data_IF_954545638211
#
_entry.id   IF_954545638211
#
_cell.length_a   1.000
_cell.length_b   1.000
_cell.length_c   1.000
_cell.angle_alpha   90.00
_cell.angle_beta   90.00
_cell.angle_gamma   90.00
#
_symmetry.space_group_name_H-M   'P 1'
#
loop_
_entity.id
_entity.type
_entity.pdbx_description
1 polymer ?
#
# COMPACT_ATOMS: atom_id res chain seq x y z
N UNK A 1 -0.72 16.17 19.31
CA UNK A 1 -2.07 16.00 18.63
C UNK A 1 -1.87 14.57 17.81
N UNK A 2 -2.42 13.35 18.06
CA UNK A 2 -2.48 12.30 17.68
C UNK A 2 -3.52 12.79 16.04
N UNK A 3 -1.85 12.50 14.89
CA UNK A 3 -2.43 12.03 13.72
C UNK A 3 -3.27 11.61 12.99
N UNK A 4 -3.31 10.32 13.90
CA UNK A 4 -4.06 9.30 13.03
C UNK A 4 -5.38 9.38 12.85
N UNK A 5 -6.36 9.14 12.29
CA UNK A 5 -7.97 9.19 12.00
C UNK A 5 -8.51 10.56 11.97
N UNK A 6 -7.64 11.40 11.47
CA UNK A 6 -7.39 12.23 11.41
C UNK A 6 -8.86 13.02 10.38
N UNK A 7 -9.63 13.61 9.91
CA UNK A 7 -10.87 14.05 8.84
C UNK A 7 -9.97 15.04 8.36
N UNK A 8 -9.96 15.33 6.65
CA UNK A 8 -9.30 15.82 5.84
C UNK A 8 -10.36 16.16 4.52
N UNK A 9 -9.78 17.31 4.77
CA UNK A 9 -11.49 18.27 4.12
C UNK A 9 -11.20 18.46 2.73
N UNK A 10 -12.08 18.63 1.79
CA UNK A 10 -11.64 18.61 0.37
C UNK A 10 -11.09 20.04 -0.17
N UNK A 11 -10.17 19.53 -1.42
CA UNK A 11 -8.96 20.84 -1.70
C UNK A 11 -9.97 22.06 -1.86
N UNK A 12 -11.00 21.91 -2.05
CA UNK A 12 -12.10 23.55 -2.61
C UNK A 12 -12.15 23.67 -3.98
N UNK A 13 -12.77 24.72 -4.39
CA UNK A 13 -12.76 24.80 -5.92
C UNK A 13 -14.20 24.92 -6.23
N UNK A 14 -14.64 25.53 -7.46
CA UNK A 14 -15.56 25.41 -8.45
C UNK A 14 -15.62 24.65 -9.39
N UNK A 15 -16.83 23.74 -9.36
CA UNK A 15 -17.46 22.85 -10.38
C UNK A 15 -18.63 23.82 -11.04
N UNK A 16 -18.77 24.18 -12.56
CA UNK A 16 -19.61 24.18 -13.40
C UNK A 16 -19.62 23.41 -14.43
N UNK A 17 -21.09 23.17 -14.58
CA UNK A 17 -21.84 23.30 -16.03
C UNK A 17 -22.47 24.42 -16.56
N UNK A 18 -21.99 23.79 -17.97
CA UNK A 18 -21.97 25.15 -18.98
C UNK A 18 -23.31 24.53 -19.88
N UNK A 19 -24.41 25.17 -19.91
CA UNK A 19 -25.37 24.70 -21.01
C UNK A 19 -25.49 25.63 -21.78
N UNK A 20 -25.02 24.83 -23.15
CA UNK A 20 -25.63 26.18 -24.16
C UNK A 20 -26.85 25.58 -25.34
N UNK A 21 -28.05 26.22 -25.18
CA UNK A 21 -28.89 25.63 -26.02
C UNK A 21 -29.08 26.64 -27.77
N UNK A 22 -29.04 25.78 -28.73
CA UNK A 22 -28.42 25.92 -30.17
C UNK A 22 -29.87 26.26 -30.81
N UNK A 23 -30.23 27.36 -31.62
CA UNK A 23 -31.24 27.58 -32.63
C UNK A 23 -32.47 26.42 -32.84
N UNK A 24 -31.84 25.50 -33.24
CA UNK A 24 -32.89 24.38 -33.19
C UNK A 24 -33.38 23.49 -31.82
N UNK A 25 -32.97 23.82 -30.68
CA UNK A 25 -33.73 23.45 -29.22
C UNK A 25 -33.01 22.04 -28.74
N UNK A 26 -31.49 22.04 -29.47
CA UNK A 26 -30.40 20.99 -29.39
C UNK A 26 -29.85 21.49 -28.19
N UNK A 27 -29.48 20.79 -26.90
CA UNK A 27 -28.57 21.06 -25.77
C UNK A 27 -26.93 20.47 -26.12
N UNK A 28 -26.57 21.45 -25.74
CA UNK A 28 -24.90 20.99 -25.27
C UNK A 28 -24.32 21.72 -24.02
N UNK A 29 -23.78 20.73 -23.42
CA UNK A 29 -23.31 21.38 -21.91
C UNK A 29 -21.60 20.99 -22.11
N UNK A 30 -21.08 21.82 -21.05
CA UNK A 30 -19.56 21.64 -20.79
C UNK A 30 -19.20 21.29 -19.48
N UNK A 31 -18.09 21.12 -18.87
CA UNK A 31 -18.14 20.65 -17.60
C UNK A 31 -16.78 21.62 -17.43
N UNK A 32 -16.58 22.67 -16.25
CA UNK A 32 -15.04 23.54 -15.69
C UNK A 32 -15.55 23.01 -14.57
N UNK A 33 -13.83 23.15 -14.27
CA UNK A 33 -13.22 23.21 -12.68
C UNK A 33 -12.49 24.04 -12.55
N UNK A 34 -12.93 25.23 -11.57
CA UNK A 34 -11.71 25.98 -10.93
C UNK A 34 -11.41 26.47 -9.76
N UNK A 35 -9.75 25.78 -9.66
CA UNK A 35 -9.29 25.94 -8.44
C UNK A 35 -8.37 27.22 -7.89
N UNK A 36 -8.34 27.71 -6.43
CA UNK A 36 -7.49 29.06 -6.76
C UNK A 36 -7.46 29.19 -4.83
N UNK A 37 -7.12 28.04 -4.28
CA UNK A 37 -6.76 27.90 -2.59
C UNK A 37 -5.21 27.33 -2.61
N UNK A 38 -4.59 27.93 -1.69
CA UNK A 38 -2.88 27.94 -1.84
C UNK A 38 -2.91 26.25 -1.55
N UNK A 39 -3.76 25.38 -1.05
CA UNK A 39 -3.33 24.01 -1.23
C UNK A 39 -3.42 23.44 -2.24
N UNK A 40 -2.69 21.93 -2.42
CA UNK A 40 -2.45 21.01 -3.45
C UNK A 40 -4.07 20.74 -3.64
N UNK A 41 -4.00 20.79 -5.14
CA UNK A 41 -5.09 19.78 -5.95
C UNK A 41 -4.73 19.12 -6.66
N UNK A 42 -5.39 17.65 -7.05
CA UNK A 42 -5.38 16.96 -7.62
C UNK A 42 -6.53 16.06 -8.48
N UNK A 43 -6.83 16.24 -9.56
CA UNK A 43 -8.14 15.54 -9.80
C UNK A 43 -7.91 14.42 -11.04
N UNK A 44 -8.69 13.34 -10.83
CA UNK A 44 -9.12 12.11 -12.01
C UNK A 44 -10.86 12.44 -12.55
N UNK A 45 -10.95 11.79 -13.62
CA UNK A 45 -12.09 11.61 -14.28
C UNK A 45 -12.49 9.98 -14.33
N UNK A 46 -13.67 10.46 -14.21
CA UNK A 46 -14.77 8.93 -14.60
C UNK A 46 -15.63 8.94 -15.37
N UNK A 47 -16.88 7.83 -16.17
CA UNK A 47 -17.85 7.88 -16.58
C UNK A 47 -18.92 6.92 -15.29
N UNK A 48 -19.76 7.76 -15.42
CA UNK A 48 -21.23 7.46 -14.31
C UNK A 48 -22.43 7.71 -15.25
N UNK A 49 -23.54 6.90 -15.16
CA UNK A 49 -24.77 6.95 -16.24
C UNK A 49 -25.48 7.73 -15.16
N UNK A 50 -26.21 8.10 -15.86
CA UNK A 50 -27.95 9.24 -14.88
C UNK A 50 -27.85 8.90 -13.32
N UNK A 51 -27.87 7.59 -13.23
CA UNK A 51 -28.72 7.19 -11.96
C UNK A 51 -27.03 6.87 -10.87
N UNK A 52 -26.29 7.90 -11.18
CA UNK A 52 -25.12 8.26 -10.43
C UNK A 52 -23.74 6.60 -10.04
N UNK A 53 -24.11 5.95 -10.86
CA UNK A 53 -23.51 4.54 -11.03
C UNK A 53 -21.68 4.12 -11.79
N UNK A 54 -20.56 4.64 -11.32
CA UNK A 54 -19.69 4.85 -11.72
C UNK A 54 -19.50 3.48 -12.63
N UNK A 55 -18.90 3.69 -14.03
CA UNK A 55 -18.72 2.75 -15.29
C UNK A 55 -17.06 2.75 -15.48
N UNK A 56 -16.77 3.70 -15.38
CA UNK A 56 -15.11 3.51 -15.57
C UNK A 56 -13.90 5.03 -15.19
N UNK A 57 -13.03 4.81 -15.04
CA UNK A 57 -12.11 5.60 -14.98
C UNK A 57 -11.70 6.12 -16.65
N UNK A 58 -11.56 7.72 -16.62
CA UNK A 58 -11.08 8.06 -17.76
C UNK A 58 -9.71 8.70 -18.23
N UNK A 59 -9.17 7.61 -19.01
CA UNK A 59 -7.55 8.38 -19.24
C UNK A 59 -7.87 9.41 -20.07
N UNK A 60 -7.60 10.52 -18.87
CA UNK A 60 -7.82 12.09 -20.15
C UNK A 60 -6.41 12.01 -20.61
N UNK A 61 -6.52 12.48 -21.71
CA UNK A 61 -6.17 12.83 -23.47
C UNK A 61 -5.30 13.91 -22.98
N UNK A 62 -4.20 14.46 -23.93
CA UNK A 62 -3.67 15.55 -23.68
C UNK A 62 -4.57 16.55 -24.46
N UNK A 63 -4.05 18.25 -24.22
CA UNK A 63 -4.59 19.15 -24.14
C UNK A 63 -4.95 18.68 -25.91
N UNK A 64 -6.00 19.42 -26.17
CA UNK A 64 -6.89 19.14 -27.81
C UNK A 64 -7.05 18.10 -28.36
N UNK A 65 -6.77 16.87 -27.73
CA UNK A 65 -7.61 15.78 -28.28
C UNK A 65 -8.71 15.03 -27.51
N UNK A 66 -9.40 14.46 -28.86
CA UNK A 66 -10.41 13.74 -28.16
C UNK A 66 -10.80 13.15 -26.87
N UNK A 67 -11.66 13.34 -26.07
CA UNK A 67 -11.71 12.13 -25.36
C UNK A 67 -12.52 11.14 -25.44
N UNK A 68 -11.79 9.57 -24.29
CA UNK A 68 -12.42 8.57 -25.11
C UNK A 68 -13.71 8.37 -24.79
N UNK A 69 -14.81 7.63 -25.84
CA UNK A 69 -15.73 7.47 -25.79
C UNK A 69 -16.44 6.63 -24.39
N UNK A 70 -17.54 6.86 -23.54
CA UNK A 70 -17.99 6.43 -22.76
C UNK A 70 -18.46 4.77 -22.89
N UNK A 71 -17.87 3.97 -22.19
CA UNK A 71 -18.02 2.13 -22.13
C UNK A 71 -20.15 2.14 -22.44
N UNK A 72 -20.66 3.19 -21.34
CA UNK A 72 -22.19 3.01 -21.48
C UNK A 72 -22.85 4.22 -22.36
N UNK A 73 -23.12 4.45 -23.55
CA UNK A 73 -24.00 5.49 -24.18
C UNK A 73 -24.48 6.43 -22.78
N UNK A 74 -25.15 7.64 -23.24
CA UNK A 74 -25.57 8.33 -21.95
C UNK A 74 -24.71 8.20 -20.72
N UNK A 75 -23.49 7.98 -20.52
CA UNK A 75 -22.65 8.71 -19.15
C UNK A 75 -21.70 9.94 -19.33
N UNK A 76 -22.67 10.21 -18.14
CA UNK A 76 -21.84 11.50 -18.27
C UNK A 76 -20.18 11.64 -17.31
N UNK A 77 -19.32 12.37 -18.23
CA UNK A 77 -17.96 12.67 -18.22
C UNK A 77 -18.16 13.01 -16.31
N UNK A 78 -17.68 13.03 -15.23
CA UNK A 78 -17.24 13.59 -13.60
C UNK A 78 -15.85 13.88 -13.76
N UNK A 79 -15.83 14.82 -12.51
CA UNK A 79 -14.39 15.16 -12.07
C UNK A 79 -14.23 14.79 -10.75
N UNK A 80 -13.46 14.12 -10.22
CA UNK A 80 -13.37 13.97 -8.78
C UNK A 80 -12.12 14.57 -8.43
N UNK A 81 -12.15 15.82 -7.04
CA UNK A 81 -10.99 16.20 -6.79
C UNK A 81 -10.40 15.15 -5.69
N UNK A 82 -9.03 15.79 -5.13
CA UNK A 82 -8.86 14.89 -4.18
C UNK A 82 -8.94 15.98 -2.88
N UNK A 83 -8.41 15.66 -1.45
CA UNK A 83 -8.61 16.45 -0.39
C UNK A 83 -7.39 17.15 -0.37
N UNK A 84 -7.90 18.18 0.82
CA UNK A 84 -6.83 19.39 1.04
C UNK A 84 -4.84 19.10 0.84
N UNK A 85 -4.69 17.74 1.31
CA UNK A 85 -3.53 17.30 1.12
C UNK A 85 -2.96 17.03 -0.03
N UNK A 86 -3.79 16.53 -1.34
CA UNK A 86 -3.72 16.36 -2.41
C UNK A 86 -4.20 15.03 -2.72
N UNK A 87 -4.53 13.84 -1.56
CA UNK A 87 -4.53 12.86 -1.87
C UNK A 87 -5.98 12.33 -1.89
N UNK A 88 -5.97 11.15 -2.36
CA UNK A 88 -7.47 10.48 -2.50
C UNK A 88 -7.83 9.47 -1.87
N UNK A 89 -8.90 9.43 -1.38
CA UNK A 89 -9.19 8.12 -0.50
C UNK A 89 -9.77 6.98 -1.43
N UNK A 90 -9.65 6.09 -1.01
CA UNK A 90 -10.46 4.65 -1.53
C UNK A 90 -10.98 4.05 -0.53
N UNK A 91 -11.99 2.94 -1.27
CA UNK A 91 -12.53 2.08 -0.10
C UNK A 91 -12.73 0.94 -1.35
N UNK A 92 -12.33 -0.52 -0.54
CA UNK A 92 -12.23 -1.67 -1.46
C UNK A 92 -13.94 -2.18 -1.10
N UNK A 93 -14.18 -2.50 -2.05
CA UNK A 93 -15.38 -3.76 -1.91
C UNK A 93 -15.61 -4.98 -1.97
N UNK A 94 -13.87 -5.67 -2.29
CA UNK A 94 -14.09 -7.09 -1.76
C UNK A 94 -13.48 -6.85 -0.49
N UNK A 95 -13.04 -6.14 0.23
CA UNK A 95 -12.35 -6.21 1.50
C UNK A 95 -13.31 -5.10 2.83
N UNK A 96 -13.82 -4.31 2.39
CA UNK A 96 -14.26 -2.98 2.88
C UNK A 96 -13.69 -2.18 3.46
N UNK A 97 -12.29 -2.03 3.06
CA UNK A 97 -11.29 -1.16 3.77
C UNK A 97 -10.84 -0.19 3.37
N UNK A 98 -10.53 1.18 3.75
CA UNK A 98 -10.22 2.09 3.08
C UNK A 98 -8.94 2.34 3.90
N UNK A 99 -8.51 2.95 2.28
CA UNK A 99 -6.64 3.35 2.75
C UNK A 99 -6.95 5.48 1.82
N UNK A 100 -5.87 5.74 1.97
CA UNK A 100 -5.38 7.18 1.41
C UNK A 100 -4.47 6.82 0.22
N UNK A 101 -4.18 7.42 -0.60
CA UNK A 101 -3.16 7.35 -1.67
C UNK A 101 -2.65 8.86 -2.85
N UNK A 102 -1.76 8.84 -3.00
CA UNK A 102 -1.28 9.70 -4.02
C UNK A 102 -1.76 9.56 -5.21
N UNK A 103 -1.99 8.16 -5.31
CA UNK A 103 -2.56 7.89 -7.07
C UNK A 103 -3.65 7.72 -6.89
N UNK A 104 -4.38 8.29 -8.23
CA UNK A 104 -5.94 7.90 -8.77
C UNK A 104 -5.63 7.35 -10.55
N UNK A 105 -4.94 6.36 -10.78
CA UNK A 105 -3.88 6.36 -12.10
C UNK A 105 -5.08 6.18 -13.35
N UNK A 106 -5.27 6.58 -14.08
CA UNK A 106 -6.12 6.26 -15.11
C UNK A 106 -5.49 5.37 -16.24
N UNK A 107 -4.42 5.22 -15.75
CA UNK A 107 -3.42 4.30 -17.47
C UNK A 107 -3.15 2.46 -16.70
N UNK A 108 -3.99 2.74 -15.56
CA UNK A 108 -3.46 1.59 -14.86
C UNK A 108 -4.37 1.26 -13.54
N UNK A 109 -4.64 -0.23 -13.27
CA UNK A 109 -5.39 -0.39 -12.06
C UNK A 109 -4.20 0.41 -10.99
N UNK A 110 -5.33 0.46 -9.97
CA UNK A 110 -5.09 0.54 -8.42
C UNK A 110 -4.96 -0.85 -7.95
N UNK A 111 -4.20 -0.87 -6.78
CA UNK A 111 -4.07 -1.90 -6.12
C UNK A 111 -4.59 -2.18 -4.50
N UNK A 112 -5.67 -2.85 -4.03
CA UNK A 112 -6.14 -2.22 -2.94
C UNK A 112 -4.70 -2.61 -1.58
N UNK A 113 -4.62 -1.66 -0.81
CA UNK A 113 -3.45 -2.31 0.12
C UNK A 113 -3.60 -3.26 1.09
N UNK A 114 -4.86 -4.01 1.74
CA UNK A 114 -4.87 -5.40 1.96
C UNK A 114 -5.14 -6.13 1.68
N UNK A 115 -6.27 -6.22 0.54
CA UNK A 115 -6.73 -7.69 -0.22
C UNK A 115 -5.79 -8.32 -1.73
N UNK A 116 -4.69 -6.99 -2.02
CA UNK A 116 -4.03 -7.40 -3.17
C UNK A 116 -5.21 -7.04 -4.38
N UNK A 117 -6.47 -6.93 -4.51
CA UNK A 117 -7.29 -6.50 -5.63
C UNK A 117 -6.79 -5.90 -6.47
N UNK A 118 -6.52 -5.91 -7.65
CA UNK A 118 -6.61 -4.98 -8.98
C UNK A 118 -7.65 -4.37 -9.75
N UNK A 119 -7.64 -2.89 -9.58
CA UNK A 119 -9.36 -2.89 -10.48
C UNK A 119 -8.73 -1.38 -10.37
N UNK A 120 -10.16 -0.79 -11.88
CA UNK A 120 -9.60 0.65 -12.23
C UNK A 120 -10.08 1.82 -10.59
N UNK A 121 -9.40 2.90 -10.88
CA UNK A 121 -9.57 3.93 -10.22
C UNK A 121 -11.13 4.19 -9.74
N UNK A 122 -12.26 4.19 -10.43
CA UNK A 122 -13.40 4.35 -10.42
C UNK A 122 -14.32 2.84 -9.44
N UNK A 123 -13.52 1.96 -9.42
CA UNK A 123 -13.95 0.70 -8.38
C UNK A 123 -13.89 0.90 -7.42
N UNK A 124 -12.84 1.78 -6.72
CA UNK A 124 -12.31 2.17 -5.75
C UNK A 124 -13.23 3.05 -4.49
N UNK A 125 -14.14 4.17 -5.40
CA UNK A 125 -14.49 5.14 -4.52
C UNK A 125 -15.42 4.86 -3.46
N UNK A 126 -14.49 5.79 -2.42
CA UNK A 126 -15.76 6.14 -0.90
C UNK A 126 -16.92 6.10 -0.99
N UNK A 127 -17.30 5.87 0.05
CA UNK A 127 -18.57 6.26 0.24
C UNK A 127 -19.39 7.88 -0.13
N UNK A 128 -18.54 8.38 0.71
CA UNK A 128 -18.52 10.14 0.02
C UNK A 128 -18.00 10.41 -1.08
N UNK A 129 -17.64 9.62 -1.94
CA UNK A 129 -17.32 10.00 -3.11
C UNK A 129 -18.53 9.20 -4.07
N UNK A 130 -19.26 8.23 -3.75
CA UNK A 130 -20.66 8.47 -4.55
C UNK A 130 -21.52 8.95 -4.37
N UNK A 131 -21.98 9.41 -2.98
CA UNK A 131 -22.99 10.32 -3.20
C UNK A 131 -22.90 11.34 -3.61
N UNK A 132 -21.38 11.82 -3.95
CA UNK A 132 -20.45 13.20 -4.99
C UNK A 132 -21.51 12.80 -5.88
N UNK A 133 -20.82 11.41 -6.34
CA UNK A 133 -20.85 11.04 -8.37
C UNK A 133 -22.36 11.37 -7.98
N UNK A 134 -23.78 10.50 -7.37
CA UNK A 134 -24.40 10.66 -7.67
C UNK A 134 -25.37 12.40 -7.90
N UNK A 135 -25.00 13.06 -7.04
CA UNK A 135 -25.54 14.37 -6.76
C UNK A 135 -24.89 15.16 -8.30
N UNK A 136 -24.04 14.73 -8.29
CA UNK A 136 -23.10 15.49 -9.76
C UNK A 136 -23.80 15.15 -10.74
N UNK A 137 -24.33 13.60 -11.08
CA UNK A 137 -25.35 13.50 -12.28
C UNK A 137 -26.84 13.97 -11.77
N UNK A 138 -27.00 14.17 -10.87
CA UNK A 138 -28.45 14.95 -10.39
C UNK A 138 -28.35 16.42 -11.53
N UNK A 139 -27.29 16.67 -10.98
CA UNK A 139 -26.98 18.78 -11.13
C UNK A 139 -27.18 18.59 -12.74
N UNK A 140 -26.12 17.47 -13.20
CA UNK A 140 -26.02 17.89 -15.01
C UNK A 140 -27.19 17.34 -15.44
N UNK A 141 -28.12 16.54 -15.07
CA UNK A 141 -29.07 16.68 -15.79
C UNK A 141 -30.48 17.94 -15.62
N UNK A 142 -30.74 18.09 -14.23
CA UNK A 142 -31.61 19.32 -13.99
C UNK A 142 -30.99 20.44 -15.02
N UNK A 143 -29.60 20.68 -14.75
CA UNK A 143 -28.89 22.25 -15.69
C UNK A 143 -29.55 21.89 -17.37
N UNK A 144 -28.91 20.54 -17.77
CA UNK A 144 -29.44 21.08 -19.27
C UNK A 144 -30.78 20.28 -19.21
N UNK A 145 -31.52 19.85 -18.38
CA UNK A 145 -33.05 19.71 -18.49
C UNK A 145 -34.16 20.80 -18.21
N UNK A 146 -33.18 21.89 -17.88
CA UNK A 146 -33.43 23.63 -17.38
C UNK A 146 -32.94 23.90 -18.75
N UNK A 147 -31.88 24.24 -19.19
CA UNK A 147 -31.38 24.94 -20.42
C UNK A 147 -30.64 26.15 -19.32
N UNK A 148 -30.23 26.03 -18.27
CA UNK A 148 -29.64 27.05 -17.54
C UNK A 148 -28.16 25.88 -16.82
N UNK A 149 -27.11 26.99 -16.88
CA UNK A 149 -25.81 26.78 -16.37
C UNK A 149 -25.91 26.84 -15.25
N UNK A 150 -25.12 25.57 -14.41
CA UNK A 150 -25.10 25.70 -13.11
C UNK A 150 -23.53 25.55 -12.55
N UNK A 151 -23.38 26.54 -11.21
CA UNK A 151 -21.81 26.44 -10.24
C UNK A 151 -22.47 26.08 -9.14
N UNK A 152 -21.66 24.40 -8.56
CA UNK A 152 -21.32 24.43 -7.25
C UNK A 152 -19.47 25.22 -6.59
N UNK A 153 -19.84 25.58 -5.42
CA UNK A 153 -18.86 26.12 -4.65
C UNK A 153 -18.86 25.37 -3.54
N UNK A 154 -17.52 25.09 -3.98
CA UNK A 154 -17.08 23.80 -2.82
C UNK A 154 -16.14 24.91 -1.56
N UNK A 155 -15.55 25.60 -1.88
CA UNK A 155 -15.23 26.63 -0.83
C UNK A 155 -16.25 27.20 0.16
N UNK A 156 -17.15 27.77 -0.76
CA UNK A 156 -18.24 27.94 0.51
C UNK A 156 -18.90 26.70 1.35
N UNK A 157 -18.82 25.46 0.50
CA UNK A 157 -19.43 24.74 1.55
C UNK A 157 -18.16 24.33 2.78
N UNK A 158 -17.37 24.18 2.10
CA UNK A 158 -16.13 23.51 3.29
C UNK A 158 -16.06 24.58 4.58
N UNK A 159 -16.43 25.99 4.07
CA UNK A 159 -16.27 27.05 5.15
C UNK A 159 -17.49 26.68 6.26
N UNK A 160 -19.06 26.54 6.02
CA UNK A 160 -20.03 25.68 6.35
C UNK A 160 -19.98 24.61 7.43
N UNK A 161 -18.96 23.46 7.17
CA UNK A 161 -18.73 22.21 7.59
C UNK A 161 -18.44 22.27 8.99
N UNK A 162 -17.85 23.48 9.28
CA UNK A 162 -17.63 23.43 11.18
C UNK A 162 -18.25 23.57 11.62
N UNK A 163 -19.96 23.95 10.91
CA UNK A 163 -20.59 24.62 12.54
C UNK A 163 -22.03 23.58 13.00
N UNK A 164 -21.89 23.04 12.83
CA UNK A 164 -22.53 21.77 13.54
C UNK A 164 -23.92 21.51 12.60
N UNK A 165 -23.61 21.35 11.53
CA UNK A 165 -24.85 21.73 10.42
C UNK A 165 -24.36 19.88 9.56
N UNK A 166 -25.67 19.73 9.23
CA UNK A 166 -25.57 18.37 8.47
C UNK A 166 -24.83 18.93 6.70
N UNK A 167 -24.13 18.04 6.80
CA UNK A 167 -22.91 18.40 5.62
C UNK A 167 -23.95 17.70 4.57
N UNK A 168 -23.26 18.93 3.54
CA UNK A 168 -24.12 18.81 1.82
C UNK A 168 -23.94 17.02 1.44
N UNK A 169 -24.76 16.23 0.58
CA UNK A 169 -23.98 15.33 0.01
C UNK A 169 -23.06 15.83 -0.75
N UNK A 170 -22.66 16.53 -1.40
CA UNK A 170 -21.87 17.09 -2.50
C UNK A 170 -20.67 17.54 -1.63
N UNK A 171 -20.39 17.26 -0.51
CA UNK A 171 -19.11 17.32 0.23
C UNK A 171 -18.59 16.49 0.92
N UNK A 172 -17.65 15.61 0.53
CA UNK A 172 -16.78 14.55 1.24
C UNK A 172 -14.97 14.97 2.24
N UNK A 173 -15.05 14.03 2.89
CA UNK A 173 -13.72 14.45 3.44
C UNK A 173 -13.08 13.16 3.32
N UNK A 174 -12.10 13.02 3.32
CA UNK A 174 -10.77 11.66 3.90
C UNK A 174 -10.16 11.77 4.99
N UNK A 175 -9.77 10.48 4.99
CA UNK A 175 -9.35 10.58 6.73
C UNK A 175 -7.89 10.00 6.76
N UNK A 176 -7.29 10.57 7.77
CA UNK A 176 -5.55 9.98 7.63
C UNK A 176 -5.79 8.72 8.23
N UNK A 177 -5.09 7.62 8.42
CA UNK A 177 -4.62 6.27 8.57
C UNK A 177 -3.14 6.31 9.59
N UNK A 178 -2.45 5.20 9.98
CA UNK A 178 -1.46 4.75 10.98
C UNK A 178 -0.33 5.23 10.12
N UNK A 179 -0.35 4.49 8.89
CA UNK A 179 0.73 4.32 8.46
C UNK A 179 1.31 4.99 7.46
N UNK A 180 1.70 5.97 7.05
CA UNK A 180 2.32 7.28 5.68
C UNK A 180 3.62 6.38 5.38
N UNK A 181 3.80 6.06 4.22
CA UNK A 181 5.14 5.44 3.39
C UNK A 181 4.78 6.01 2.44
N UNK A 182 6.08 5.98 1.56
CA UNK A 182 6.67 6.40 0.30
C UNK A 182 7.28 4.57 -0.36
N UNK A 183 6.63 4.39 -1.48
CA UNK A 183 6.98 2.84 -1.79
C UNK A 183 8.59 3.08 -2.45
N UNK A 184 9.20 2.17 -1.89
CA UNK A 184 10.82 1.88 -2.28
C UNK A 184 10.46 1.91 -3.99
N UNK A 185 10.06 1.10 -4.81
CA UNK A 185 9.88 0.82 -5.69
C UNK A 185 8.89 1.83 -7.21
N UNK A 186 8.13 2.37 -6.73
CA UNK A 186 7.39 3.40 -7.78
C UNK A 186 7.13 4.52 -7.08
N UNK A 187 7.49 5.14 -5.66
CA UNK A 187 7.84 6.64 -5.55
C UNK A 187 6.63 7.03 -4.89
N UNK A 188 5.16 6.49 -5.15
CA UNK A 188 3.85 6.55 -4.55
C UNK A 188 3.98 6.50 -3.27
N UNK A 189 3.19 7.86 -2.87
CA UNK A 189 2.81 7.89 -1.19
C UNK A 189 1.48 6.90 -0.78
N UNK A 190 1.10 6.37 0.46
CA UNK A 190 0.46 5.73 0.95
C UNK A 190 0.15 5.74 1.97
N UNK A 191 -1.03 5.93 2.65
CA UNK A 191 -1.52 5.88 4.10
C UNK A 191 -2.98 5.32 4.29
N UNK A 192 -2.40 3.76 4.99
CA UNK A 192 -2.93 2.74 5.37
C UNK A 192 -3.38 2.51 6.78
N UNK A 193 -3.84 1.52 7.05
CA UNK A 193 -4.16 0.82 8.21
C UNK A 193 -3.32 0.05 8.45
N UNK A 194 -2.07 -0.37 9.79
CA UNK A 194 -1.25 -1.37 10.18
C UNK A 194 -0.16 -1.00 9.29
N UNK A 195 0.61 -2.24 9.82
CA UNK A 195 2.00 -1.58 9.23
C UNK A 195 2.58 -2.15 7.69
N UNK A 196 1.99 -3.24 6.91
CA UNK A 196 2.36 -4.00 6.05
C UNK A 196 1.41 -4.05 5.40
N UNK A 197 1.64 -3.74 3.95
CA UNK A 197 0.77 -3.44 2.82
C UNK A 197 1.14 -3.45 1.81
N UNK A 198 0.43 -3.76 0.72
CA UNK A 198 0.70 -3.58 -1.33
C UNK A 198 0.30 -1.59 -1.32
N UNK A 199 1.81 -1.54 -2.20
CA UNK A 199 1.37 -0.04 -2.57
C UNK A 199 0.12 -0.39 -3.61
N UNK A 200 -0.61 1.12 -3.00
CA UNK A 200 -1.80 0.96 -3.90
C UNK A 200 -1.46 1.70 -5.67
N UNK A 201 -0.14 2.00 -5.88
CA UNK A 201 0.21 2.29 -7.43
C UNK A 201 0.49 1.02 -8.12
N UNK A 202 1.82 0.45 -7.68
CA UNK A 202 2.58 -0.53 -8.55
C UNK A 202 2.04 -2.19 -7.88
N UNK A 203 1.24 -2.15 -6.73
CA UNK A 203 1.22 -3.63 -5.78
C UNK A 203 2.56 -4.28 -5.53
N UNK A 204 3.91 -3.69 -5.11
CA UNK A 204 4.78 -3.88 -4.62
C UNK A 204 4.52 -3.90 -3.08
N UNK A 205 5.01 -5.10 -2.31
CA UNK A 205 4.90 -4.39 -0.66
C UNK A 205 5.70 -4.14 -0.27
N UNK A 206 5.32 -3.13 0.86
CA UNK A 206 6.25 -3.09 1.75
C UNK A 206 6.93 -3.76 2.85
N UNK A 207 7.01 -5.22 3.14
CA UNK A 207 7.75 -5.99 3.90
C UNK A 207 8.93 -5.76 4.17
N UNK A 208 9.82 -5.89 3.05
CA UNK A 208 11.33 -5.69 3.16
C UNK A 208 12.04 -4.22 3.73
N UNK A 209 11.02 -3.33 3.47
CA UNK A 209 11.29 -2.08 3.93
C UNK A 209 10.80 -2.02 5.92
N UNK A 210 10.04 -2.08 5.54
CA UNK A 210 9.66 -2.35 7.71
C UNK A 210 10.75 -3.65 7.91
N UNK A 211 11.01 -4.55 7.80
CA UNK A 211 12.14 -5.60 8.54
C UNK A 211 13.27 -4.27 8.05
N UNK A 212 13.91 -4.32 7.26
CA UNK A 212 14.83 -3.12 7.06
C UNK A 212 15.01 -2.07 8.13
N UNK A 213 13.96 -1.36 8.24
CA UNK A 213 13.29 -0.19 9.40
C UNK A 213 13.74 -1.35 10.58
N UNK A 214 13.75 -1.97 11.29
CA UNK A 214 13.37 -2.65 12.69
C UNK A 214 15.27 -3.37 12.62
N UNK A 215 15.11 -3.97 11.73
CA UNK A 215 17.09 -4.62 11.29
C UNK A 215 17.93 -3.00 11.90
N UNK A 216 17.07 -1.72 11.14
CA UNK A 216 18.00 -0.89 11.52
C UNK A 216 18.35 -0.19 13.39
N UNK A 217 17.06 -0.20 13.49
CA UNK A 217 16.77 0.13 15.28
C UNK A 217 17.70 -0.87 15.89
N UNK A 218 17.45 -2.07 15.70
CA UNK A 218 18.57 -3.40 16.68
C UNK A 218 19.81 -3.02 16.23
N UNK A 219 20.38 -2.05 15.04
CA UNK A 219 21.72 -2.47 14.93
C UNK A 219 22.30 -1.36 15.79
N UNK A 220 21.43 -0.15 15.41
CA UNK A 220 21.54 1.03 16.70
C UNK A 220 21.26 0.76 18.36
N UNK A 221 20.79 -0.24 18.81
CA UNK A 221 20.20 -0.73 20.13
C UNK A 221 21.67 -1.65 20.16
N UNK A 222 22.29 -2.25 19.60
CA UNK A 222 23.29 -3.28 19.98
C UNK A 222 24.61 -2.24 19.43
N UNK A 223 24.56 -1.45 18.94
CA UNK A 223 25.83 -0.45 18.88
C UNK A 223 25.69 0.25 20.24
N UNK A 224 24.75 0.69 20.68
CA UNK A 224 24.59 1.56 21.87
C UNK A 224 25.36 0.72 23.16
N UNK A 225 25.40 -0.58 23.06
CA UNK A 225 25.47 -1.19 24.05
C UNK A 225 24.17 -2.22 25.11
N UNK A 226 22.93 -2.19 23.79
CA UNK A 226 22.02 -3.34 24.47
C UNK A 226 22.60 -4.31 24.51
N UNK A 227 21.65 -5.37 25.57
CA UNK A 227 21.73 -6.88 25.65
C UNK A 227 21.74 -7.63 23.98
N UNK A 228 23.02 -8.05 23.73
CA UNK A 228 22.94 -8.78 22.16
C UNK A 228 22.06 -10.20 21.86
N UNK A 229 21.34 -10.74 23.27
CA UNK A 229 20.32 -11.42 23.25
C UNK A 229 19.00 -10.92 22.99
N UNK A 230 18.66 -10.12 23.76
CA UNK A 230 17.32 -8.77 23.29
C UNK A 230 17.52 -8.64 21.82
N UNK A 231 18.65 -8.09 21.23
CA UNK A 231 18.45 -8.05 19.47
C UNK A 231 18.71 -9.06 19.24
N UNK A 232 18.97 -10.54 19.25
CA UNK A 232 18.12 -11.68 18.64
C UNK A 232 17.44 -11.70 18.45
N UNK A 233 16.56 -11.98 19.99
CA UNK A 233 14.87 -11.55 20.32
C UNK A 233 14.46 -11.13 18.71
N UNK A 234 14.84 -9.84 19.13
CA UNK A 234 14.41 -8.89 18.65
C UNK A 234 13.91 -8.84 16.74
N UNK A 235 15.63 -9.19 16.12
CA UNK A 235 15.83 -9.71 14.58
C UNK A 235 14.69 -10.88 14.09
N UNK A 236 15.28 -12.24 15.02
CA UNK A 236 13.76 -13.12 15.05
C UNK A 236 12.89 -12.63 14.46
N UNK A 237 12.24 -11.81 15.70
CA UNK A 237 10.83 -11.50 15.87
C UNK A 237 10.83 -10.45 14.71
N UNK A 238 11.42 -9.88 13.63
CA UNK A 238 11.40 -8.96 12.93
C UNK A 238 10.86 -10.08 11.85
N UNK A 239 11.90 -10.78 11.53
CA UNK A 239 11.73 -11.54 10.07
C UNK A 239 10.41 -12.75 10.28
N UNK A 240 10.32 -13.50 11.66
CA UNK A 240 9.14 -13.89 11.84
C UNK A 240 7.74 -12.91 11.29
N UNK A 241 7.42 -11.85 11.76
CA UNK A 241 6.50 -11.10 11.17
C UNK A 241 6.10 -10.31 9.67
N UNK A 242 7.40 -10.41 9.16
CA UNK A 242 7.54 -9.60 7.80
C UNK A 242 7.19 -11.32 6.96
N UNK A 243 7.83 -12.43 7.20
CA UNK A 243 8.01 -13.83 6.63
C UNK A 243 6.43 -13.98 6.94
N UNK A 244 6.04 -14.04 7.62
CA UNK A 244 4.36 -14.49 7.94
C UNK A 244 3.80 -13.49 6.81
N UNK A 245 3.54 -12.42 6.93
CA UNK A 245 3.00 -11.54 6.02
C UNK A 245 3.25 -11.88 4.92
N UNK A 246 4.16 -12.78 4.07
CA UNK A 246 4.38 -12.69 3.19
C UNK A 246 3.29 -14.11 3.04
N UNK A 247 3.50 -15.12 4.15
CA UNK A 247 3.26 -16.76 3.66
C UNK A 247 2.10 -16.23 3.77
N UNK A 248 1.01 -15.34 4.43
CA UNK A 248 -0.03 -15.23 4.77
C UNK A 248 -0.70 -14.70 3.15
N UNK A 249 -0.15 -14.01 2.35
CA UNK A 249 -0.43 -13.56 0.92
C UNK A 249 -0.70 -14.65 0.39
N UNK A 250 0.70 -15.61 0.24
CA UNK A 250 0.90 -16.61 -0.43
C UNK A 250 -0.52 -17.58 -0.24
N UNK A 251 -1.07 -18.11 1.17
CA UNK A 251 -1.82 -18.94 1.40
C UNK A 251 -3.06 -18.14 1.01
N UNK A 252 -3.09 -17.35 1.02
CA UNK A 252 -4.67 -15.86 0.46
C UNK A 252 -4.65 -16.57 -1.07
N UNK A 253 -3.48 -15.95 -1.88
CA UNK A 253 -3.64 -15.77 -3.16
C UNK A 253 -3.26 -17.22 -4.10
N UNK A 254 -3.12 -18.04 -3.73
CA UNK A 254 -2.68 -19.44 -4.26
C UNK A 254 -3.37 -20.26 -3.70
N UNK A 255 -4.61 -20.91 -5.02
CA UNK A 255 -5.56 -21.88 -4.25
C UNK A 255 -4.82 -23.00 -4.61
N UNK A 256 -4.75 -23.70 -3.21
CA UNK A 256 -4.95 -24.80 -2.79
C UNK A 256 -5.57 -25.76 -1.51
N UNK A 257 -5.40 -27.05 -1.71
CA UNK A 257 -5.79 -28.21 -0.95
C UNK A 257 -5.51 -27.48 1.03
N UNK A 258 -6.42 -27.59 1.81
CA UNK A 258 -6.35 -27.42 3.34
C UNK A 258 -5.23 -28.12 3.63
N UNK A 259 -4.66 -29.56 3.12
CA UNK A 259 -3.59 -30.17 4.19
C UNK A 259 -2.32 -29.27 3.52
N UNK A 260 -2.28 -28.88 2.47
CA UNK A 260 -1.39 -27.67 1.84
C UNK A 260 -1.32 -26.87 3.11
N UNK A 261 -2.56 -25.88 2.77
CA UNK A 261 -2.97 -24.83 3.73
C UNK A 261 -1.97 -24.91 5.07
N UNK A 262 -2.40 -26.36 5.38
CA UNK A 262 -2.00 -26.35 7.22
C UNK A 262 -0.60 -26.42 7.39
N UNK A 263 0.10 -26.98 6.52
CA UNK A 263 1.76 -27.13 6.43
C UNK A 263 2.19 -25.65 6.95
N UNK A 264 1.58 -24.50 6.37
CA UNK A 264 2.17 -23.35 6.49
C UNK A 264 1.42 -22.20 7.96
N UNK A 265 -0.07 -22.21 7.72
CA UNK A 265 -0.69 -21.79 8.49
C UNK A 265 -0.66 -22.13 9.88
N UNK A 266 -0.54 -20.91 10.72
CA UNK A 266 -0.23 -20.73 12.23
C UNK A 266 1.03 -21.64 12.71
N UNK A 267 1.96 -21.40 12.01
CA UNK A 267 3.11 -22.51 11.91
C UNK A 267 4.70 -21.00 12.20
N UNK A 268 5.38 -20.58 13.40
CA UNK A 268 5.72 -20.02 13.69
C UNK A 268 7.51 -20.09 12.74
N UNK A 269 8.64 -19.68 12.47
CA UNK A 269 9.61 -19.85 12.02
C UNK A 269 10.56 -20.76 12.84
N UNK A 270 10.46 -21.08 14.34
CA UNK A 270 11.12 -21.67 15.06
C UNK A 270 12.52 -22.57 14.27
N UNK A 271 12.06 -23.43 13.46
CA UNK A 271 12.25 -24.40 12.68
C UNK A 271 12.77 -23.62 11.16
N UNK A 272 13.33 -22.97 10.94
CA UNK A 272 13.91 -22.04 9.41
C UNK A 272 13.64 -22.97 8.35
N UNK A 273 15.04 -24.21 8.47
CA UNK A 273 14.72 -25.02 7.65
C UNK A 273 13.63 -25.92 7.00
N UNK A 274 12.98 -26.09 8.19
CA UNK A 274 11.26 -27.63 7.66
C UNK A 274 10.63 -26.33 7.13
N UNK A 275 10.39 -24.41 6.96
CA UNK A 275 10.19 -23.90 7.04
C UNK A 275 9.85 -23.41 5.42
N UNK A 276 11.44 -23.10 5.52
CA UNK A 276 12.03 -23.00 3.90
C UNK A 276 11.58 -24.06 2.77
N UNK A 277 11.79 -25.49 3.29
CA UNK A 277 11.05 -26.68 2.71
C UNK A 277 10.07 -26.35 2.05
N UNK A 278 8.94 -25.85 3.30
CA UNK A 278 7.85 -26.03 3.31
C UNK A 278 7.14 -24.90 1.88
N UNK A 279 8.00 -23.73 2.01
CA UNK A 279 7.46 -22.72 0.93
C UNK A 279 8.27 -23.33 -0.29
N UNK A 280 9.32 -23.56 -0.70
CA UNK A 280 9.84 -24.70 -1.90
C UNK A 280 8.88 -25.23 -2.39
N UNK A 281 8.70 -26.53 -1.82
CA UNK A 281 7.78 -27.10 -2.08
C UNK A 281 6.32 -26.66 -2.41
N UNK A 282 6.15 -25.79 -1.56
CA UNK A 282 4.65 -25.11 -2.51
C UNK A 282 4.43 -23.94 -3.36
N UNK A 283 5.57 -23.31 -3.45
CA UNK A 283 5.50 -22.30 -4.02
C UNK A 283 7.05 -22.06 -5.21
N UNK A 284 7.38 -22.55 -5.18
CA UNK A 284 8.79 -22.91 -5.73
C UNK A 284 10.06 -21.56 -5.11
N UNK A 285 10.07 -21.32 -3.83
CA UNK A 285 10.55 -20.43 -3.38
C UNK A 285 11.69 -20.90 -2.38
N UNK A 286 13.10 -20.54 -3.28
CA UNK A 286 14.09 -20.90 -2.23
C UNK A 286 14.62 -19.81 -1.27
N UNK A 287 14.29 -20.10 -0.25
CA UNK A 287 14.40 -19.02 1.02
C UNK A 287 15.79 -18.34 1.55
N UNK A 288 16.67 -19.75 0.88
CA UNK A 288 18.59 -19.69 1.44
C UNK A 288 18.94 -19.53 0.07
N UNK A 289 18.44 -18.48 -1.29
CA UNK A 289 18.87 -18.70 -2.67
C UNK A 289 20.35 -17.72 -2.07
N UNK A 290 21.29 -18.33 -2.42
CA UNK A 290 22.32 -17.80 -2.87
C UNK A 290 23.21 -17.83 -1.73
N UNK A 291 22.84 -18.38 -0.07
CA UNK A 291 23.56 -18.44 1.02
C UNK A 291 24.44 -19.78 0.64
N UNK A 292 25.43 -19.68 1.47
CA UNK A 292 26.61 -20.96 1.91
C UNK A 292 26.30 -21.60 2.99
N UNK A 293 26.46 -22.71 2.60
CA UNK A 293 25.84 -23.64 3.91
C UNK A 293 25.92 -23.38 5.79
N UNK A 294 27.33 -22.68 5.95
CA UNK A 294 27.73 -22.08 7.05
C UNK A 294 26.82 -21.11 7.65
N UNK A 295 26.41 -20.28 6.50
CA UNK A 295 25.68 -19.04 7.28
C UNK A 295 23.86 -19.55 6.98
N UNK A 296 23.65 -20.63 6.30
CA UNK A 296 22.38 -21.48 6.53
C UNK A 296 22.38 -22.43 8.12
N UNK A 297 23.38 -23.22 8.49
CA UNK A 297 23.60 -23.83 9.30
C UNK A 297 23.90 -22.38 10.69
N UNK A 298 24.73 -21.53 10.46
CA UNK A 298 24.50 -20.56 11.62
C UNK A 298 23.18 -19.54 12.07
N UNK A 299 22.35 -19.59 11.06
CA UNK A 299 21.13 -18.59 11.31
C UNK A 299 19.98 -19.86 11.76
N UNK A 300 20.03 -21.16 11.79
CA UNK A 300 19.40 -22.25 12.42
C UNK A 300 19.25 -21.86 13.23
N UNK A 301 20.70 -22.19 14.12
CA UNK A 301 21.37 -22.26 15.17
C UNK A 301 20.85 -20.80 15.82
N UNK A 302 20.24 -19.58 15.30
CA UNK A 302 20.60 -18.57 15.88
C UNK A 302 18.87 -18.50 16.32
N UNK A 303 18.23 -19.21 15.25
CA UNK A 303 16.50 -19.01 15.39
C UNK A 303 16.46 -20.12 16.58
N UNK A 304 17.12 -21.52 16.65
CA UNK A 304 17.08 -22.06 18.08
C UNK A 304 17.37 -21.25 19.42
N UNK A 305 18.33 -20.66 19.52
CA UNK A 305 18.99 -19.67 20.49
C UNK A 305 18.03 -18.84 20.81
N UNK A 306 16.77 -18.27 20.00
CA UNK A 306 15.89 -16.92 20.48
C UNK A 306 15.04 -17.61 21.77
N UNK A 307 14.45 -19.50 21.20
CA UNK A 307 13.91 -19.98 22.20
C UNK A 307 14.79 -20.21 24.01
N UNK A 308 15.94 -20.50 23.67
CA UNK A 308 16.44 -20.40 24.61
C UNK A 308 16.52 -18.58 25.51
N UNK A 309 16.45 -18.24 24.72
CA UNK A 309 16.93 -16.47 25.10
C UNK A 309 15.15 -15.92 25.90
N UNK A 310 14.22 -16.64 25.43
CA UNK A 310 12.33 -15.96 25.29
C UNK A 310 11.90 -17.41 26.51
N UNK A 311 12.45 -18.58 26.69
CA UNK A 311 11.80 -19.44 27.51
C UNK A 311 12.76 -20.12 29.04
N UNK A 312 13.82 -20.38 27.95
CA UNK A 312 15.17 -20.76 29.19
C UNK A 312 15.77 -20.17 29.98
N UNK A 313 15.63 -18.87 29.60
CA UNK A 313 16.16 -17.80 30.73
C UNK A 313 17.66 -17.87 30.41
N UNK A 314 17.76 -18.17 29.14
CA UNK A 314 19.22 -18.56 28.64
C UNK A 314 20.14 -19.67 28.83
N UNK A 315 19.50 -20.33 29.74
CA UNK A 315 19.94 -21.87 29.88
C UNK A 315 19.65 -22.96 28.87
N UNK A 316 20.93 -23.34 28.47
CA UNK A 316 20.74 -24.75 26.79
C UNK A 316 20.12 -26.10 27.69
N UNK A 317 19.26 -26.11 27.02
CA UNK A 317 18.37 -27.62 27.22
C UNK A 317 18.86 -28.86 26.87
N UNK A 318 18.09 -29.76 26.49
CA UNK A 318 18.87 -31.20 25.79
C UNK A 318 18.49 -30.72 24.53
N UNK A 319 16.68 -30.60 24.17
CA UNK A 319 15.90 -29.85 23.22
C UNK A 319 16.93 -28.97 22.32
N UNK A 320 16.94 -28.26 22.79
CA UNK A 320 17.69 -27.44 21.95
C UNK A 320 19.11 -28.01 21.16
N UNK A 321 20.13 -28.64 22.29
CA UNK A 321 21.51 -29.48 20.83
C UNK A 321 20.88 -30.56 20.41
N UNK A 322 19.86 -30.92 20.47
CA UNK A 322 19.57 -32.03 19.59
C UNK A 322 18.64 -31.71 17.98
N UNK A 323 18.23 -30.38 18.45
CA UNK A 323 17.28 -29.89 17.30
C UNK A 323 18.29 -28.64 16.36
N UNK A 324 18.88 -27.94 17.19
CA UNK A 324 20.27 -27.00 16.52
C UNK A 324 21.66 -27.62 16.06
N UNK A 325 21.50 -29.08 16.26
CA UNK A 325 23.15 -29.59 16.42
C UNK A 325 24.32 -28.93 16.80
N UNK A 326 24.14 -27.56 17.88
CA UNK A 326 25.39 -26.69 18.50
C UNK A 326 26.01 -27.56 19.77
N UNK A 327 27.25 -28.27 19.04
CA UNK A 327 28.07 -28.79 19.98
C UNK A 327 29.19 -27.93 20.31
N UNK A 328 28.92 -26.63 20.40
CA UNK A 328 29.97 -25.43 21.15
C UNK A 328 29.57 -25.45 22.85
N UNK A 329 28.66 -25.87 22.90
CA UNK A 329 27.97 -25.34 24.40
C UNK A 329 27.60 -27.30 24.84
N UNK A 330 27.26 -26.80 26.45
CA UNK A 330 26.23 -28.21 27.03
C UNK A 330 25.20 -28.02 27.92
N UNK A 331 24.59 -28.65 28.22
CA UNK A 331 23.43 -28.69 28.91
C UNK A 331 23.66 -28.07 30.30
N UNK A 332 22.71 -26.94 30.45
CA UNK A 332 22.65 -25.92 31.65
C UNK A 332 23.90 -25.17 32.07
N UNK A 333 24.48 -24.84 30.73
CA UNK A 333 25.46 -23.65 30.40
C UNK A 333 24.56 -22.60 30.30
N UNK A 334 24.94 -21.52 30.48
CA UNK A 334 24.31 -20.10 30.04
C UNK A 334 24.93 -19.73 28.55
N UNK A 335 24.15 -19.59 27.94
CA UNK A 335 24.17 -18.76 26.55
C UNK A 335 24.32 -17.13 26.92
N UNK A 336 25.92 -16.96 25.94
CA UNK A 336 25.96 -15.34 25.60
C UNK A 336 26.28 -15.05 24.29
N UNK A 337 25.21 -14.06 23.80
CA UNK A 337 25.26 -13.27 22.69
C UNK A 337 26.30 -12.10 22.77
N UNK A 338 26.77 -12.23 21.20
CA UNK A 338 27.56 -11.73 20.99
C UNK A 338 27.52 -10.52 19.80
N UNK A 339 28.07 -8.76 20.02
CA UNK A 339 27.77 -8.20 18.78
C UNK A 339 27.76 -8.63 17.83
N UNK A 340 28.59 -9.27 17.21
CA UNK A 340 29.06 -9.84 16.18
C UNK A 340 27.76 -10.91 15.56
N UNK A 341 27.61 -11.67 15.95
CA UNK A 341 26.59 -12.66 15.90
C UNK A 341 24.90 -11.68 15.56
N UNK A 342 25.01 -10.78 16.77
CA UNK A 342 23.46 -9.75 16.08
C UNK A 342 23.50 -9.27 14.77
N UNK A 343 25.11 -8.65 14.05
CA UNK A 343 24.86 -8.17 13.08
C UNK A 343 25.15 -9.12 11.89
N UNK A 344 25.77 -10.33 11.96
CA UNK A 344 25.72 -11.41 11.13
C UNK A 344 24.30 -11.92 10.70
N UNK A 345 23.86 -11.78 12.14
CA UNK A 345 21.99 -12.74 11.55
C UNK A 345 21.03 -11.73 11.43
N UNK A 346 21.23 -9.44 11.52
CA UNK A 346 20.67 -9.30 10.92
C UNK A 346 20.87 -8.65 9.61
N UNK A 347 22.34 -9.14 9.08
CA UNK A 347 22.46 -9.65 7.25
C UNK A 347 21.60 -10.57 7.33
N UNK A 348 21.58 -11.77 7.40
CA UNK A 348 21.10 -13.05 6.38
C UNK A 348 19.56 -12.81 6.92
N UNK A 349 18.40 -12.43 7.88
CA UNK A 349 17.42 -12.28 8.28
C UNK A 349 16.94 -10.98 7.19
N UNK A 350 17.64 -10.15 6.38
CA UNK A 350 17.43 -9.07 5.73
C UNK A 350 17.69 -10.09 4.12
N UNK A 351 18.41 -10.86 3.88
CA UNK A 351 18.40 -11.54 2.56
C UNK A 351 17.87 -12.49 2.54
N UNK A 352 17.33 -13.04 3.54
CA UNK A 352 16.05 -14.40 3.44
C UNK A 352 14.57 -13.62 2.70
N UNK A 353 14.45 -12.28 3.41
CA UNK A 353 13.17 -11.57 3.19
C UNK A 353 12.96 -10.84 2.21
N UNK A 354 14.34 -10.72 1.37
CA UNK A 354 14.86 -10.38 0.37
C UNK A 354 14.55 -11.21 -0.63
N UNK A 355 15.03 -12.54 -0.56
CA UNK A 355 14.65 -13.67 -1.62
C UNK A 355 13.30 -14.26 -1.47
N UNK A 356 12.39 -14.00 0.15
CA UNK A 356 11.16 -13.94 -0.24
C UNK A 356 10.34 -13.63 -0.73
N UNK A 357 10.20 -12.31 -0.72
CA UNK A 357 9.86 -11.23 -1.35
C UNK A 357 10.05 -11.05 -2.64
N UNK A 358 11.37 -11.25 -3.16
CA UNK A 358 11.60 -11.55 -4.87
C UNK A 358 10.57 -12.47 -5.33
N UNK A 359 10.45 -13.78 -4.37
CA UNK A 359 9.52 -15.11 -4.95
C UNK A 359 8.23 -14.67 -5.33
N UNK A 360 8.05 -14.48 -4.06
CA UNK A 360 6.20 -13.54 -3.75
C UNK A 360 6.19 -12.53 -5.49
N UNK A 361 7.29 -11.79 -5.23
CA UNK A 361 6.95 -11.08 -6.87
C UNK A 361 6.84 -11.40 -7.86
N UNK A 362 7.80 -12.68 -8.10
CA UNK A 362 8.17 -13.45 -9.59
C UNK A 362 6.19 -13.96 -9.50
N UNK A 363 5.66 -14.21 -8.47
CA UNK A 363 4.96 -14.99 -8.33
C UNK A 363 3.47 -13.56 -8.73
N UNK A 364 3.63 -12.77 -8.38
CA UNK A 364 2.45 -11.78 -8.12
C UNK A 364 3.51 -10.45 -8.51
N UNK A 365 3.41 -10.37 -10.14
CA UNK A 365 4.82 -9.21 -10.20
C UNK A 365 3.74 -8.14 -10.23
N UNK A 366 4.27 -7.33 -10.08
CA UNK A 366 4.14 -5.28 -9.79
C UNK A 366 3.95 -5.09 -11.52
N UNK A 367 2.94 -4.11 -11.17
CA UNK A 367 2.61 -3.18 -12.72
C UNK A 367 3.64 -2.19 -12.98
N UNK A 368 3.81 -2.69 -14.14
CA UNK A 368 5.70 -2.40 -14.99
C UNK A 368 5.12 -0.85 -14.72
N UNK A 369 3.80 -0.44 -15.69
CA UNK A 369 4.02 1.22 -15.99
C UNK A 369 4.42 2.35 -14.55
N UNK A 370 3.87 2.52 -13.47
CA UNK A 370 4.37 2.97 -12.56
C UNK A 370 5.86 2.96 -12.33
N UNK A 371 6.64 1.75 -12.45
CA UNK A 371 7.95 1.80 -11.66
C UNK A 371 8.80 1.99 -13.00
N UNK A 372 8.17 2.08 -14.04
CA UNK A 372 8.79 3.03 -15.96
C UNK A 372 9.26 4.33 -15.48
N UNK A 373 8.18 4.82 -14.94
CA UNK A 373 7.44 5.90 -14.84
C UNK A 373 8.70 6.91 -13.80
N UNK A 374 8.68 6.00 -12.34
CA UNK A 374 9.41 6.44 -11.57
C UNK A 374 11.25 6.24 -11.99
N UNK A 375 11.47 5.16 -12.63
CA UNK A 375 12.48 5.24 -13.12
C UNK A 375 13.39 6.19 -14.26
N UNK A 376 12.29 6.80 -14.98
CA UNK A 376 12.55 7.80 -16.25
C UNK A 376 12.34 9.17 -15.33
N UNK A 377 11.95 9.12 -14.07
CA UNK A 377 12.39 10.34 -13.06
C UNK A 377 12.93 10.40 -12.93
N UNK A 378 13.92 8.95 -11.96
CA UNK A 378 14.61 9.40 -11.17
C UNK A 378 16.47 9.39 -12.61
N UNK A 379 15.93 8.87 -13.54
CA UNK A 379 17.12 9.41 -15.01
C UNK A 379 16.90 10.69 -15.02
N UNK A 380 16.47 11.18 -14.94
CA UNK A 380 15.94 12.46 -15.53
C UNK A 380 16.41 13.60 -14.53
N UNK A 381 16.39 13.28 -13.21
CA UNK A 381 17.12 14.02 -12.07
C UNK A 381 18.59 13.86 -11.87
N UNK A 382 18.97 13.26 -12.00
CA UNK A 382 20.24 12.55 -12.18
C UNK A 382 21.10 13.31 -13.10
N UNK A 383 20.32 13.41 -14.35
CA UNK A 383 21.07 14.15 -15.80
C UNK A 383 21.00 15.90 -15.11
N UNK A 384 19.91 16.30 -14.69
CA UNK A 384 20.17 17.77 -14.20
C UNK A 384 21.31 17.91 -13.12
N UNK A 385 21.30 16.95 -12.31
CA UNK A 385 22.26 16.75 -11.21
C UNK A 385 23.57 16.96 -11.87
N UNK A 386 24.00 16.72 -13.06
CA UNK A 386 24.80 16.49 -13.52
C UNK A 386 25.57 17.51 -14.39
N UNK A 387 24.47 17.98 -15.38
CA UNK A 387 24.57 19.47 -16.02
C UNK A 387 24.34 20.47 -15.42
N UNK A 388 24.74 20.44 -14.27
CA UNK A 388 25.15 21.72 -13.26
C UNK A 388 26.06 21.68 -12.38
N UNK A 389 26.76 20.38 -13.13
CA UNK A 389 28.37 20.59 -12.52
C UNK A 389 29.58 20.44 -13.25
#
# INVERSE_FOLDING_TARGET
>A
MNKDFREIGHCGGKLRVDVETGDDDSRAYSLGYSHSSAGPAAFFMIYAIPQGIPVATISTPGLGQEMPPPPVPGSFPLIIASDSEGRFGHRCESCGEYWRSSGAPSAWPLTCPYCGLRAPTHAFLTLGQRAYVSEFCELIESAVNAGESATIDMDALADKVGEDTERPRFYYSEVSQQNQFICGACGAWNDVLGRYAYCSSCGTRNDVAELVLAIARIREQVNGGGAPDECVKGAVSAFDTAAKKIADELIRLVPMTTARRNRLKDKRFHDIRARATDINELFGIDVFDGFQQDDIDFTAMMFHRRHIYEHGGGEVDKKYIEESGDISVRPKQTLRETKENVHRLAGLVTKMVRTLHKGFHDIFPAHPTPLKIEAEKQALMKSRQLGYR
#
